data_IF_442336895293
#
_entry.id   IF_442336895293
#
_cell.length_a   1.000
_cell.length_b   1.000
_cell.length_c   1.000
_cell.angle_alpha   90.00
_cell.angle_beta   90.00
_cell.angle_gamma   90.00
#
_symmetry.space_group_name_H-M   'P 1'
#
loop_
_entity.id
_entity.type
_entity.pdbx_description
1 polymer ?
#
# COMPACT_ATOMS: atom_id res chain seq x y z
N UNK A 1 -4.55 6.66 6.62
CA UNK A 1 -5.12 5.46 7.60
C UNK A 1 -4.11 4.23 8.51
N UNK A 2 -4.71 3.64 8.96
CA UNK A 2 -4.25 2.56 9.78
C UNK A 2 -4.97 1.43 8.65
N UNK A 3 -4.54 0.04 8.85
CA UNK A 3 -4.66 -1.17 7.72
C UNK A 3 -5.83 -1.67 8.89
N UNK A 4 -6.72 -1.86 8.73
CA UNK A 4 -8.09 -2.92 8.85
C UNK A 4 -7.75 -4.13 9.78
N UNK A 5 -6.95 -4.92 9.32
CA UNK A 5 -6.08 -5.86 9.69
C UNK A 5 -4.75 -5.97 10.29
N UNK A 6 -4.53 -6.67 11.56
CA UNK A 6 -3.19 -7.14 11.83
C UNK A 6 -2.98 -8.20 10.83
N UNK A 7 -1.22 -7.99 10.72
CA UNK A 7 -0.37 -9.05 9.70
C UNK A 7 0.81 -8.87 9.92
N UNK A 8 1.19 -9.91 9.90
CA UNK A 8 2.78 -10.23 10.56
C UNK A 8 3.44 -9.88 8.96
N UNK A 9 4.58 -8.87 9.60
CA UNK A 9 5.12 -8.23 8.50
C UNK A 9 5.01 -6.83 7.96
N UNK A 10 3.48 -6.49 8.80
CA UNK A 10 3.21 -5.09 8.62
C UNK A 10 4.02 -4.20 8.60
N UNK A 11 4.02 -3.17 7.77
CA UNK A 11 4.77 -1.91 7.84
C UNK A 11 4.59 -0.59 8.06
N UNK A 12 3.52 -0.93 9.03
CA UNK A 12 2.76 0.29 10.38
C UNK A 12 4.28 1.53 10.35
N UNK A 13 4.72 1.10 10.74
CA UNK A 13 6.08 2.03 11.13
C UNK A 13 6.93 2.42 10.60
N UNK A 14 6.99 2.07 9.19
CA UNK A 14 7.86 2.19 8.00
C UNK A 14 7.40 2.60 7.15
N UNK A 15 5.56 2.86 6.88
CA UNK A 15 4.83 3.38 5.72
C UNK A 15 5.15 4.84 5.24
N UNK A 16 5.32 5.50 6.01
CA UNK A 16 5.67 7.05 5.92
C UNK A 16 7.21 7.59 5.37
N UNK A 17 8.05 6.61 5.97
CA UNK A 17 9.48 6.87 5.18
C UNK A 17 9.30 6.29 3.63
N UNK A 18 9.09 5.12 4.03
CA UNK A 18 8.57 4.26 2.56
C UNK A 18 7.80 5.00 1.24
N UNK A 19 7.26 5.91 1.77
CA UNK A 19 6.08 7.12 1.05
C UNK A 19 6.80 8.23 0.43
N UNK A 20 7.67 9.00 1.49
CA UNK A 20 8.89 9.86 0.87
C UNK A 20 10.11 9.48 0.12
N UNK A 21 10.44 8.20 0.13
CA UNK A 21 11.08 7.43 -1.08
C UNK A 21 10.47 7.19 -2.50
N UNK A 22 8.95 7.15 -2.72
CA UNK A 22 8.63 7.33 -3.65
C UNK A 22 8.79 8.57 -4.89
N UNK A 23 8.74 8.05 -6.08
CA UNK A 23 8.72 9.31 -7.12
C UNK A 23 7.68 10.38 -6.80
N UNK A 24 7.86 11.61 -7.36
CA UNK A 24 6.85 12.68 -7.25
C UNK A 24 5.23 11.82 -8.01
N UNK A 25 4.39 12.20 -7.20
CA UNK A 25 3.20 11.45 -7.73
C UNK A 25 2.76 12.13 -9.23
N UNK A 26 3.45 12.76 -9.86
CA UNK A 26 3.04 13.50 -10.72
C UNK A 26 3.77 12.58 -12.22
N UNK A 27 5.16 11.87 -11.56
CA UNK A 27 6.01 10.81 -12.29
C UNK A 27 5.08 9.53 -13.13
N UNK A 28 3.95 9.06 -12.34
CA UNK A 28 3.35 8.22 -12.04
C UNK A 28 1.77 8.29 -12.26
N UNK A 29 1.27 7.31 -12.72
CA UNK A 29 -0.11 7.43 -12.52
C UNK A 29 -1.06 6.00 -12.06
N UNK A 30 0.00 5.30 -11.81
CA UNK A 30 -0.35 3.56 -11.06
C UNK A 30 0.31 3.50 -9.90
N UNK A 31 0.02 3.54 -8.87
CA UNK A 31 0.39 2.71 -8.01
C UNK A 31 0.10 1.12 -7.69
N UNK A 32 1.30 0.25 -7.73
CA UNK A 32 0.50 -1.06 -7.84
C UNK A 32 1.60 -1.97 -6.32
N UNK A 33 0.52 -2.19 -5.14
CA UNK A 33 1.11 -3.07 -3.84
C UNK A 33 1.00 -4.66 -4.30
N UNK A 34 2.18 -5.23 -5.10
CA UNK A 34 1.98 -6.74 -5.63
C UNK A 34 2.18 -7.51 -4.22
N UNK A 35 2.59 -7.31 -3.16
CA UNK A 35 2.39 -7.97 -2.12
C UNK A 35 1.82 -7.37 -0.81
N UNK A 36 0.21 -7.27 -1.14
CA UNK A 36 -0.63 -6.47 -0.32
C UNK A 36 -0.42 -6.36 1.48
N UNK A 37 -0.34 -7.61 1.48
CA UNK A 37 -1.03 -8.22 3.45
C UNK A 37 -2.25 -7.14 4.36
N UNK A 38 -1.55 -6.32 4.51
CA UNK A 38 -2.68 -5.78 5.80
C UNK A 38 -2.48 -4.29 4.76
N UNK A 39 -1.76 -3.44 3.52
CA UNK A 39 -2.20 -2.64 2.75
C UNK A 39 -1.64 -1.27 3.64
N UNK A 40 -0.85 -1.69 4.59
CA UNK A 40 -0.14 -0.86 5.25
C UNK A 40 0.42 0.89 4.67
N UNK A 41 0.92 0.29 3.59
CA UNK A 41 1.42 1.07 2.70
C UNK A 41 0.25 1.82 1.87
N UNK A 42 -0.49 0.92 1.14
CA UNK A 42 -1.72 1.97 0.38
C UNK A 42 -2.67 2.65 1.54
N UNK A 43 -2.68 2.16 2.31
CA UNK A 43 -3.80 2.81 3.19
C UNK A 43 -3.00 3.89 3.80
N UNK A 44 -2.04 4.41 4.05
CA UNK A 44 -1.03 5.21 4.05
C UNK A 44 -1.53 6.47 3.79
N UNK A 45 -1.99 6.29 2.54
CA UNK A 45 -2.41 7.94 1.88
C UNK A 45 -3.30 7.69 1.54
N UNK A 46 -4.45 8.72 1.26
CA UNK A 46 -5.80 9.18 0.58
C UNK A 46 -5.66 8.42 -0.99
N UNK A 47 -4.78 8.68 -1.88
CA UNK A 47 -4.18 8.43 -2.92
C UNK A 47 -2.90 8.44 -3.01
N UNK A 48 -2.05 7.40 -3.44
CA UNK A 48 -0.43 7.05 -3.77
C UNK A 48 -0.88 7.65 -5.66
N UNK A 49 -1.87 7.26 -6.11
CA UNK A 49 -1.92 7.45 -7.64
C UNK A 49 -3.04 7.99 -8.37
N UNK A 50 -3.19 8.10 -9.97
CA UNK A 50 -4.81 8.09 -10.03
C UNK A 50 -5.44 6.64 -10.40
N UNK A 51 -4.84 5.53 -10.81
CA UNK A 51 -5.07 4.11 -10.36
C UNK A 51 -4.29 3.21 -9.16
N UNK A 52 -4.43 2.93 -8.67
CA UNK A 52 -4.32 1.81 -7.59
C UNK A 52 -4.59 0.12 -7.37
N UNK A 53 -3.88 -0.49 -7.41
CA UNK A 53 -3.99 -1.93 -8.10
C UNK A 53 -3.40 -2.72 -6.82
N UNK A 54 -3.94 -3.00 -5.92
CA UNK A 54 -3.44 -4.34 -4.71
C UNK A 54 -3.63 -5.50 -4.98
N UNK A 55 -2.85 -6.15 -5.00
CA UNK A 55 -2.49 -7.73 -5.01
C UNK A 55 -2.33 -8.34 -3.66
N UNK A 56 -2.48 -9.62 -3.94
CA UNK A 56 -1.73 -10.29 -2.77
C UNK A 56 -2.07 -11.82 -3.13
N UNK A 57 -1.04 -12.82 -2.82
CA UNK A 57 -1.65 -14.10 -3.04
C UNK A 57 -2.66 -15.47 -2.37
N UNK A 58 -2.70 -14.34 -1.01
CA UNK A 58 -3.58 -15.09 0.05
C UNK A 58 -5.26 -14.56 -0.32
N UNK A 59 -6.02 -15.44 -0.88
CA UNK A 59 -7.30 -15.30 -1.76
C UNK A 59 -8.05 -14.59 -0.28
N UNK A 60 -7.79 -15.14 0.67
CA UNK A 60 -8.47 -14.29 2.19
C UNK A 60 -8.38 -12.70 2.46
N UNK A 61 -7.47 -12.67 1.52
CA UNK A 61 -6.97 -11.02 1.78
C UNK A 61 -7.55 -10.46 1.03
N UNK A 62 -7.71 -10.99 -0.30
CA UNK A 62 -8.12 -10.03 -1.65
C UNK A 62 -9.58 -10.27 -1.89
N UNK A 63 -10.55 -11.60 -1.15
CA UNK A 63 -11.99 -11.50 -1.29
C UNK A 63 -12.62 -10.87 0.20
#
# INVERSE_FOLDING_TARGET
>A
MDSFLSWIGGKKLLRNKLITEFPDSKEYDKYVEVFGGAGWVLFAKDRHATYEVYNDINSNLVN
#
